data_IF_219658223752
#
_entry.id   IF_219658223752
#
_cell.length_a   1.000
_cell.length_b   1.000
_cell.length_c   1.000
_cell.angle_alpha   90.00
_cell.angle_beta   90.00
_cell.angle_gamma   90.00
#
_symmetry.space_group_name_H-M   'P 1'
#
loop_
_entity.id
_entity.type
_entity.pdbx_description
1 polymer ?
#
# COMPACT_ATOMS: atom_id res chain seq x y z
N UNK A 1 -54.74 -28.90 -0.93
CA UNK A 1 -54.67 -28.49 -2.31
C UNK A 1 -53.21 -27.41 -2.32
N UNK A 2 -52.49 -28.26 -2.76
CA UNK A 2 -51.11 -27.85 -3.12
C UNK A 2 -51.09 -27.09 -4.07
N UNK A 3 -50.11 -25.79 -4.34
CA UNK A 3 -49.91 -24.95 -5.41
C UNK A 3 -48.29 -24.83 -5.12
N UNK A 4 -47.96 -25.16 -6.09
CA UNK A 4 -46.70 -25.39 -6.60
C UNK A 4 -46.01 -24.19 -7.04
N UNK A 5 -44.77 -23.95 -6.67
CA UNK A 5 -44.08 -22.39 -7.40
C UNK A 5 -44.17 -22.64 -8.58
N UNK A 6 -43.60 -21.64 -9.67
CA UNK A 6 -43.02 -21.66 -10.87
C UNK A 6 -42.22 -22.05 -11.48
N UNK A 7 -41.54 -22.83 -12.38
CA UNK A 7 -40.33 -23.07 -13.09
C UNK A 7 -39.56 -22.29 -13.78
N UNK A 8 -37.98 -22.63 -12.91
CA UNK A 8 -37.09 -22.01 -13.97
C UNK A 8 -36.19 -22.32 -14.98
N UNK A 9 -36.52 -21.94 -15.86
CA UNK A 9 -36.22 -22.01 -17.25
C UNK A 9 -34.35 -22.54 -17.53
N UNK A 10 -33.76 -23.39 -17.55
CA UNK A 10 -32.36 -23.63 -17.91
C UNK A 10 -32.06 -23.50 -19.23
N UNK A 11 -30.97 -22.32 -19.44
CA UNK A 11 -29.96 -22.32 -21.12
C UNK A 11 -29.63 -22.77 -20.93
N UNK A 12 -29.78 -24.17 -22.01
CA UNK A 12 -28.49 -25.17 -22.56
C UNK A 12 -27.24 -24.72 -23.05
N UNK A 13 -25.87 -25.17 -22.35
CA UNK A 13 -25.12 -24.46 -23.71
C UNK A 13 -24.31 -25.57 -24.37
N UNK A 14 -24.61 -25.71 -25.50
CA UNK A 14 -24.30 -26.70 -26.43
C UNK A 14 -23.10 -26.49 -27.61
N UNK A 15 -22.00 -26.75 -27.34
CA UNK A 15 -20.51 -27.44 -27.77
C UNK A 15 -20.72 -27.05 -29.10
N UNK A 16 -19.47 -26.74 -29.64
CA UNK A 16 -18.35 -27.11 -30.74
C UNK A 16 -18.23 -26.27 -31.86
N UNK A 17 -17.16 -25.63 -31.92
CA UNK A 17 -16.53 -25.33 -33.34
C UNK A 17 -15.10 -24.76 -33.67
N UNK A 18 -14.50 -25.57 -33.16
CA UNK A 18 -12.44 -25.41 -33.54
C UNK A 18 -12.69 -24.73 -35.16
N UNK A 19 -12.22 -23.80 -35.60
CA UNK A 19 -10.95 -23.68 -36.73
C UNK A 19 -9.42 -22.90 -36.16
N UNK A 20 -9.00 -23.36 -36.66
CA UNK A 20 -7.14 -23.24 -36.94
C UNK A 20 -7.32 -22.00 -37.73
N UNK A 21 -6.66 -20.59 -37.05
CA UNK A 21 -5.91 -19.86 -37.89
C UNK A 21 -4.30 -19.26 -37.30
N UNK A 22 -3.54 -20.35 -38.14
CA UNK A 22 -1.94 -20.50 -37.60
C UNK A 22 -2.00 -19.03 -37.86
N UNK A 23 -0.98 -17.97 -36.74
CA UNK A 23 -0.48 -16.64 -37.21
C UNK A 23 0.77 -16.88 -36.47
N UNK A 24 1.98 -16.98 -37.50
CA UNK A 24 3.39 -17.32 -36.98
C UNK A 24 3.60 -15.61 -36.14
N UNK A 25 4.38 -15.54 -34.75
CA UNK A 25 4.80 -14.88 -34.39
C UNK A 25 6.25 -15.83 -33.59
N UNK A 26 7.56 -15.59 -34.51
CA UNK A 26 8.66 -16.61 -33.61
C UNK A 26 8.72 -16.27 -32.56
N UNK A 27 9.33 -16.69 -31.73
CA UNK A 27 9.92 -17.15 -30.46
C UNK A 27 10.91 -15.96 -30.27
N UNK A 28 10.82 -14.77 -29.12
CA UNK A 28 11.50 -14.62 -28.37
C UNK A 28 11.36 -14.33 -27.41
N UNK A 29 11.67 -15.46 -25.78
CA UNK A 29 12.07 -15.31 -24.99
C UNK A 29 13.44 -14.26 -24.33
N UNK A 30 12.88 -13.35 -24.40
CA UNK A 30 13.71 -12.28 -23.46
C UNK A 30 13.28 -12.75 -22.07
N UNK A 31 13.44 -13.17 -21.25
CA UNK A 31 13.76 -13.99 -19.63
C UNK A 31 14.39 -12.63 -19.70
N UNK A 32 13.73 -11.54 -18.28
CA UNK A 32 14.79 -10.47 -18.08
C UNK A 32 15.44 -11.27 -16.85
N UNK A 33 16.57 -12.05 -17.08
CA UNK A 33 17.75 -11.73 -15.89
C UNK A 33 17.76 -10.75 -15.54
N UNK A 34 16.84 -10.31 -14.34
CA UNK A 34 17.09 -8.84 -13.70
C UNK A 34 17.31 -9.28 -11.67
N UNK A 35 18.45 -10.77 -11.94
CA UNK A 35 18.72 -10.96 -10.33
C UNK A 35 20.28 -11.42 -10.20
N UNK A 36 20.77 -10.05 -10.54
CA UNK A 36 22.12 -9.98 -10.12
C UNK A 36 22.72 -8.71 -10.20
N UNK A 37 22.28 -7.85 -10.86
CA UNK A 37 22.74 -6.57 -10.83
C UNK A 37 21.90 -5.08 -9.61
N UNK A 38 21.09 -5.52 -9.38
CA UNK A 38 19.96 -5.22 -7.92
C UNK A 38 21.08 -5.46 -6.96
N UNK A 39 21.28 -6.90 -6.36
CA UNK A 39 22.12 -6.80 -5.00
C UNK A 39 23.26 -6.20 -5.19
N UNK A 40 24.27 -6.09 -5.91
CA UNK A 40 25.05 -5.42 -5.94
C UNK A 40 24.87 -4.17 -5.50
N UNK A 41 24.00 -3.16 -6.49
CA UNK A 41 23.32 -1.80 -6.14
C UNK A 41 22.63 -1.42 -4.12
N UNK A 42 22.13 -2.92 -3.99
CA UNK A 42 21.69 -2.49 -2.72
C UNK A 42 23.18 -2.44 -1.58
N UNK A 43 23.51 -3.29 -2.05
CA UNK A 43 25.24 -3.58 -1.23
C UNK A 43 25.58 -2.45 -1.15
N UNK A 44 26.16 -1.71 -2.00
CA UNK A 44 26.73 -0.77 -2.47
C UNK A 44 26.20 0.34 -1.73
N UNK A 45 24.50 0.70 -1.66
CA UNK A 45 24.11 1.54 -1.43
C UNK A 45 23.97 0.99 0.51
N UNK A 46 24.21 0.17 0.94
CA UNK A 46 24.14 -0.29 2.16
C UNK A 46 25.65 0.12 2.80
N UNK A 47 26.77 -0.49 2.12
CA UNK A 47 27.85 0.24 3.02
C UNK A 47 27.84 1.57 2.40
N UNK A 48 27.61 2.41 1.45
CA UNK A 48 27.40 3.97 1.47
C UNK A 48 27.16 4.82 2.40
N UNK A 49 25.68 4.28 2.96
CA UNK A 49 25.39 4.33 4.21
C UNK A 49 25.86 3.93 5.35
N UNK A 50 26.10 2.63 5.54
CA UNK A 50 27.19 2.94 6.79
C UNK A 50 28.25 3.44 6.90
N UNK A 51 28.81 3.96 5.79
CA UNK A 51 30.40 4.54 6.23
C UNK A 51 29.57 6.27 6.41
N UNK A 52 28.81 6.53 5.84
CA UNK A 52 28.14 8.18 6.20
C UNK A 52 27.71 7.84 7.35
N UNK A 53 27.28 7.02 8.11
CA UNK A 53 26.50 7.07 9.41
C UNK A 53 28.00 6.82 10.41
N UNK A 54 28.98 6.21 10.49
CA UNK A 54 30.54 5.55 10.95
C UNK A 54 30.90 7.03 10.66
N UNK A 55 31.35 7.97 9.86
CA UNK A 55 31.71 9.51 9.79
C UNK A 55 30.79 10.25 10.24
N UNK A 56 29.41 10.50 10.19
CA UNK A 56 28.79 11.01 11.10
C UNK A 56 29.21 10.77 12.21
N UNK A 57 29.21 10.08 13.16
CA UNK A 57 29.84 9.21 14.47
C UNK A 57 30.89 9.82 14.72
N UNK A 58 32.05 9.27 13.98
CA UNK A 58 33.18 9.50 14.12
C UNK A 58 33.61 11.13 13.83
N UNK A 59 33.01 11.86 13.29
CA UNK A 59 32.85 13.36 13.16
C UNK A 59 32.50 14.17 14.41
N UNK A 60 31.90 13.32 15.04
CA UNK A 60 31.04 14.23 16.07
C UNK A 60 30.25 15.18 16.27
N UNK A 61 29.50 15.34 14.87
CA UNK A 61 29.17 16.53 14.43
C UNK A 61 27.71 16.78 15.26
N UNK A 62 27.79 17.65 16.80
CA UNK A 62 27.22 18.32 17.44
C UNK A 62 25.91 18.53 16.40
N UNK A 63 25.04 18.37 15.68
CA UNK A 63 24.37 19.38 15.35
C UNK A 63 23.65 20.19 16.18
N UNK A 64 24.43 21.32 16.19
CA UNK A 64 23.48 22.12 17.39
C UNK A 64 22.23 22.25 17.26
N UNK A 65 21.30 21.53 18.09
CA UNK A 65 19.86 21.73 17.90
C UNK A 65 19.80 23.07 18.67
N UNK A 66 19.91 23.87 17.99
CA UNK A 66 18.75 25.30 18.35
C UNK A 66 17.77 25.34 17.58
N UNK A 67 16.70 24.37 18.64
CA UNK A 67 15.03 24.27 18.40
C UNK A 67 15.11 26.16 18.84
N UNK A 68 14.50 26.63 17.76
CA UNK A 68 13.97 27.75 17.15
C UNK A 68 12.37 27.47 18.05
N UNK A 69 12.51 27.64 19.34
CA UNK A 69 10.94 26.90 20.03
C UNK A 69 9.57 27.82 19.74
N UNK A 70 9.58 28.65 18.43
CA UNK A 70 8.53 29.37 18.03
C UNK A 70 7.26 28.34 16.42
N UNK A 71 7.38 27.18 16.20
CA UNK A 71 6.53 27.06 15.73
C UNK A 71 5.38 26.26 15.86
N UNK A 72 5.49 25.66 17.22
CA UNK A 72 4.60 24.59 17.84
C UNK A 72 3.51 25.31 19.09
N UNK A 73 2.73 26.56 18.50
CA UNK A 73 1.79 27.20 19.33
C UNK A 73 0.41 27.23 18.53
N UNK A 74 -0.39 26.07 18.41
CA UNK A 74 -1.84 26.10 18.35
C UNK A 74 -2.64 25.26 18.70
N UNK A 75 -2.15 24.06 19.55
CA UNK A 75 -2.60 22.58 20.04
C UNK A 75 -2.40 22.42 21.90
N UNK A 76 -3.26 22.67 22.38
CA UNK A 76 -2.78 23.17 23.48
C UNK A 76 -4.30 22.05 24.14
N UNK A 77 -3.83 20.60 24.66
CA UNK A 77 -4.28 20.16 26.21
C UNK A 77 -3.49 19.79 27.08
N UNK A 78 -3.84 19.18 28.00
CA UNK A 78 -3.06 19.76 28.79
C UNK A 78 -2.82 17.98 29.21
N UNK A 79 -1.16 17.96 29.63
CA UNK A 79 -0.39 16.79 29.56
C UNK A 79 -0.16 16.72 31.40
N UNK A 80 -1.11 15.85 32.41
CA UNK A 80 -0.94 15.36 33.70
C UNK A 80 0.62 15.15 34.19
N UNK A 81 1.20 15.85 35.19
CA UNK A 81 2.77 15.67 36.05
C UNK A 81 2.79 14.28 36.12
N UNK A 82 3.45 13.32 35.35
CA UNK A 82 4.28 12.41 35.63
C UNK A 82 5.50 11.77 34.18
N UNK A 83 6.32 12.54 33.96
CA UNK A 83 7.24 12.65 33.49
C UNK A 83 8.41 13.30 33.46
N UNK A 84 9.59 13.01 35.48
CA UNK A 84 10.54 13.53 35.44
C UNK A 84 11.44 12.54 35.55
N UNK A 85 11.74 11.68 34.46
CA UNK A 85 12.82 10.78 34.17
C UNK A 85 13.75 10.61 32.90
N UNK A 86 13.54 11.44 32.44
CA UNK A 86 14.21 11.38 31.07
C UNK A 86 15.43 12.65 30.80
N UNK A 87 16.02 13.02 31.61
CA UNK A 87 17.23 13.95 31.01
C UNK A 87 18.44 13.52 31.91
N UNK A 88 18.99 12.94 31.65
CA UNK A 88 20.74 12.52 31.64
C UNK A 88 20.96 11.20 31.22
N UNK A 89 21.15 11.46 29.71
CA UNK A 89 22.39 10.31 29.12
C UNK A 89 23.24 11.11 28.41
N UNK A 90 24.36 11.43 29.27
CA UNK A 90 25.75 12.12 27.95
C UNK A 90 26.05 10.63 27.68
N UNK A 91 25.77 10.33 26.55
CA UNK A 91 26.01 9.26 25.39
C UNK A 91 28.10 9.42 25.19
N UNK A 92 28.63 9.34 26.11
CA UNK A 92 30.16 9.07 26.39
C UNK A 92 30.31 7.22 26.61
N UNK A 93 29.88 6.43 25.46
CA UNK A 93 30.57 5.08 25.12
C UNK A 93 31.19 4.76 24.39
N UNK A 94 31.56 4.33 24.53
CA UNK A 94 32.53 3.45 23.13
C UNK A 94 32.18 2.50 23.05
N UNK A 95 32.18 2.31 21.24
CA UNK A 95 30.83 1.39 20.56
C UNK A 95 31.75 0.13 20.71
N UNK A 96 31.21 -0.95 21.61
CA UNK A 96 31.89 -1.78 21.69
C UNK A 96 31.49 -3.18 20.60
N UNK A 97 32.23 -3.73 19.80
CA UNK A 97 32.13 -4.64 18.61
C UNK A 97 30.65 -5.38 18.68
N UNK A 98 30.45 -6.09 19.90
CA UNK A 98 29.35 -6.85 20.15
C UNK A 98 27.89 -5.86 20.16
N UNK A 99 28.24 -4.00 20.38
CA UNK A 99 27.69 -3.42 20.30
C UNK A 99 26.73 -3.55 19.04
N UNK A 100 27.66 -3.43 18.15
CA UNK A 100 27.62 -3.10 16.69
C UNK A 100 26.97 -3.84 15.54
N UNK A 101 27.66 -5.58 16.10
CA UNK A 101 26.58 -6.66 15.86
C UNK A 101 25.09 -6.80 16.26
N UNK A 102 24.62 -6.27 17.54
CA UNK A 102 23.76 -6.66 17.65
C UNK A 102 22.93 -4.85 17.10
N UNK A 103 23.32 -3.90 16.83
CA UNK A 103 22.68 -3.17 15.93
C UNK A 103 22.82 -3.42 14.46
N UNK A 104 23.41 -3.79 13.83
CA UNK A 104 23.92 -4.50 12.40
C UNK A 104 22.49 -5.88 12.28
N UNK A 105 22.93 -6.84 13.11
CA UNK A 105 21.35 -7.76 13.28
C UNK A 105 20.08 -7.05 13.50
N UNK A 106 19.86 -6.24 14.41
CA UNK A 106 18.61 -5.13 14.58
C UNK A 106 18.46 -5.09 12.74
N UNK A 107 19.04 -4.12 12.16
CA UNK A 107 19.37 -3.39 11.44
C UNK A 107 18.62 -4.66 10.24
N UNK A 108 19.26 -5.76 10.16
CA UNK A 108 18.95 -6.78 9.20
C UNK A 108 17.54 -7.48 9.52
N UNK A 109 17.21 -7.09 10.81
CA UNK A 109 15.76 -7.42 11.39
C UNK A 109 14.70 -6.78 11.22
N UNK A 110 14.89 -5.56 10.86
CA UNK A 110 14.57 -3.91 10.34
C UNK A 110 14.34 -4.78 8.82
N UNK A 111 13.18 -5.90 8.92
CA UNK A 111 13.14 -5.82 7.04
C UNK A 111 12.17 -4.64 6.29
N UNK A 112 12.66 -4.39 5.76
CA UNK A 112 12.20 -3.32 4.92
C UNK A 112 10.34 -3.52 4.99
N UNK A 113 9.70 -2.61 5.43
CA UNK A 113 8.27 -2.69 5.38
C UNK A 113 7.72 -2.43 4.38
N UNK A 114 7.56 -3.74 3.65
CA UNK A 114 7.56 -3.62 2.37
C UNK A 114 6.01 -3.75 2.58
N UNK A 115 5.11 -2.86 1.38
CA UNK A 115 3.92 -2.26 1.79
C UNK A 115 3.02 -3.75 1.65
N UNK A 116 2.76 -4.88 2.59
CA UNK A 116 2.55 -5.48 2.23
C UNK A 116 0.66 -5.41 2.08
N UNK A 117 -0.15 -4.69 2.99
CA UNK A 117 -1.54 -4.24 2.42
C UNK A 117 -1.89 -3.52 1.29
N UNK A 118 -0.61 -2.96 0.31
CA UNK A 118 -1.05 -2.55 -0.86
C UNK A 118 -0.72 -3.82 -2.20
N UNK A 119 -0.16 -4.91 -1.49
CA UNK A 119 -0.35 -6.68 -1.91
C UNK A 119 -1.36 -6.92 -1.69
N UNK A 120 -2.19 -7.29 -0.74
CA UNK A 120 -3.27 -7.42 -0.01
C UNK A 120 -3.88 -6.79 -0.79
N UNK A 121 -4.43 -5.66 -1.69
CA UNK A 121 -5.29 -5.08 -2.09
C UNK A 121 -5.11 -5.52 -3.30
N UNK A 122 -4.33 -5.55 -4.06
CA UNK A 122 -3.60 -6.02 -5.06
C UNK A 122 -4.64 -7.67 -5.53
N UNK A 123 -4.50 -8.67 -4.53
CA UNK A 123 -5.05 -9.57 -4.45
C UNK A 123 -6.66 -9.72 -4.41
N UNK A 124 -7.13 -8.69 -3.97
CA UNK A 124 -8.66 -8.53 -3.60
C UNK A 124 -9.28 -8.13 -5.04
N UNK A 125 -8.30 -7.13 -5.93
CA UNK A 125 -9.11 -6.91 -7.45
C UNK A 125 -8.45 -8.64 -7.81
N UNK A 126 -7.23 -9.14 -8.02
CA UNK A 126 -7.37 -10.40 -8.82
C UNK A 126 -8.77 -11.12 -7.91
N UNK A 127 -9.17 -11.02 -6.75
CA UNK A 127 -10.23 -12.40 -6.30
C UNK A 127 -11.33 -11.54 -7.62
N UNK A 128 -11.76 -10.18 -7.30
CA UNK A 128 -12.85 -10.01 -8.17
C UNK A 128 -12.64 -9.95 -9.47
N UNK A 129 -11.57 -9.86 -9.89
CA UNK A 129 -10.93 -9.82 -11.52
C UNK A 129 -10.21 -10.82 -12.06
N UNK A 130 -10.41 -12.46 -12.10
CA UNK A 130 -9.72 -13.14 -11.82
C UNK A 130 -8.24 -12.95 -13.16
N UNK A 131 -8.61 -12.17 -14.57
CA UNK A 131 -7.92 -11.77 -16.22
C UNK A 131 -7.08 -10.26 -15.79
N UNK A 132 -7.50 -9.68 -14.29
CA UNK A 132 -7.21 -8.56 -14.85
C UNK A 132 -5.81 -8.11 -13.94
N UNK A 133 -4.59 -7.55 -14.37
CA UNK A 133 -3.71 -6.73 -14.12
C UNK A 133 -3.89 -5.79 -12.83
N UNK A 134 -3.90 -5.91 -11.35
CA UNK A 134 -4.38 -4.88 -10.48
C UNK A 134 -3.64 -3.56 -10.90
N UNK A 135 -2.12 -3.82 -11.54
CA UNK A 135 -1.03 -2.55 -11.96
C UNK A 135 -2.21 -1.64 -12.92
N UNK A 136 -2.55 -1.74 -13.69
CA UNK A 136 -3.63 -1.21 -14.49
C UNK A 136 -4.25 -0.19 -14.04
N UNK A 137 -4.64 -0.44 -12.60
CA UNK A 137 -5.73 0.90 -12.14
C UNK A 137 -4.87 2.00 -11.65
N UNK A 138 -3.39 1.73 -11.70
CA UNK A 138 -1.98 3.13 -11.29
C UNK A 138 -1.94 3.75 -12.28
N UNK A 139 -2.13 5.25 -11.53
CA UNK A 139 -1.75 6.50 -12.04
C UNK A 139 -3.34 6.64 -13.41
N UNK A 140 -4.72 6.14 -13.02
CA UNK A 140 -5.66 6.02 -13.55
C UNK A 140 -6.23 7.26 -13.26
N UNK A 141 -7.32 8.11 -14.14
CA UNK A 141 -8.03 9.12 -13.77
C UNK A 141 -7.14 10.24 -13.27
N UNK A 142 -8.22 10.84 -12.05
CA UNK A 142 -7.47 12.09 -11.68
C UNK A 142 -6.85 11.28 -9.64
N UNK A 143 -7.72 10.09 -9.42
CA UNK A 143 -7.49 9.57 -7.82
C UNK A 143 -7.15 8.24 -7.61
N UNK A 144 -6.99 7.60 -9.12
CA UNK A 144 -6.15 6.24 -9.01
C UNK A 144 -5.04 6.11 -9.22
N UNK A 145 -4.43 6.27 -8.03
CA UNK A 145 -2.74 6.56 -7.67
C UNK A 145 -1.96 7.20 -6.28
N UNK A 146 -1.10 7.70 -5.99
CA UNK A 146 -0.85 8.56 -5.02
C UNK A 146 -1.27 9.89 -5.30
N UNK A 147 -2.27 10.97 -4.34
CA UNK A 147 -2.59 11.75 -4.71
C UNK A 147 -4.21 11.71 -4.80
N UNK A 148 -5.17 12.57 -5.53
CA UNK A 148 -6.29 12.61 -5.85
C UNK A 148 -6.43 13.67 -5.52
N UNK A 149 -7.23 14.50 -6.57
CA UNK A 149 -7.58 16.03 -6.57
C UNK A 149 -8.51 15.93 -7.63
N UNK A 150 -9.47 16.99 -7.99
CA UNK A 150 -10.44 17.55 -8.52
C UNK A 150 -11.65 16.57 -8.73
N UNK A 151 -12.25 17.15 -10.22
CA UNK A 151 -13.52 15.94 -10.14
C UNK A 151 -13.09 14.44 -10.59
N UNK A 152 -13.48 13.54 -10.43
CA UNK A 152 -13.31 12.20 -11.04
C UNK A 152 -13.45 12.18 -12.40
N UNK A 153 -12.82 11.64 -13.55
CA UNK A 153 -13.14 11.32 -14.80
C UNK A 153 -14.20 10.27 -15.78
N UNK A 154 -14.33 9.39 -14.56
CA UNK A 154 -15.35 8.41 -15.11
C UNK A 154 -15.79 7.65 -12.87
N UNK A 155 -16.80 6.49 -13.60
CA UNK A 155 -17.15 5.36 -12.58
C UNK A 155 -15.39 5.17 -12.05
N UNK A 156 -15.06 4.30 -12.50
CA UNK A 156 -14.05 3.82 -12.31
C UNK A 156 -12.91 4.78 -11.24
N UNK A 157 -12.63 5.97 -12.00
CA UNK A 157 -11.88 6.89 -11.31
C UNK A 157 -12.38 7.48 -9.59
N UNK A 158 -13.70 7.69 -9.51
CA UNK A 158 -14.85 7.86 -9.02
C UNK A 158 -14.61 6.45 -7.33
N UNK A 159 -14.39 5.52 -8.27
CA UNK A 159 -14.45 4.30 -7.13
C UNK A 159 -12.70 4.79 -6.02
N UNK A 160 -11.87 5.04 -6.89
CA UNK A 160 -10.54 5.78 -6.19
C UNK A 160 -10.39 6.50 -5.53
N UNK A 161 -11.69 7.89 -5.65
CA UNK A 161 -11.86 8.92 -4.71
C UNK A 161 -12.68 8.32 -3.42
N UNK A 162 -13.25 7.41 -3.39
CA UNK A 162 -14.03 7.10 -2.06
C UNK A 162 -12.89 6.37 -1.75
N UNK A 163 -11.77 5.42 -2.25
CA UNK A 163 -10.94 4.75 -1.58
C UNK A 163 -9.87 5.60 -0.45
N UNK A 164 -9.59 6.89 -1.24
CA UNK A 164 -8.68 7.45 -0.87
C UNK A 164 -9.32 7.99 0.52
N UNK A 165 -10.70 8.82 0.18
CA UNK A 165 -11.67 9.06 1.40
C UNK A 165 -11.40 8.11 2.74
N UNK A 166 -11.90 6.73 1.96
CA UNK A 166 -11.93 5.74 3.36
C UNK A 166 -10.66 5.26 3.92
N UNK A 167 -9.63 5.32 3.42
CA UNK A 167 -8.28 5.74 3.33
C UNK A 167 -8.07 6.58 4.29
N UNK A 168 -8.59 7.84 4.20
CA UNK A 168 -8.31 9.44 4.94
C UNK A 168 -8.82 9.14 6.27
N UNK A 169 -9.98 8.44 6.48
CA UNK A 169 -11.06 8.39 7.73
C UNK A 169 -10.53 7.11 8.38
N UNK A 170 -9.89 6.35 7.76
CA UNK A 170 -8.89 5.11 8.91
C UNK A 170 -8.19 5.59 9.57
N UNK A 171 -7.50 6.73 8.69
CA UNK A 171 -6.24 7.09 9.59
C UNK A 171 -6.62 8.12 11.00
N UNK A 172 -8.01 8.30 11.49
CA UNK A 172 -8.19 9.40 12.27
C UNK A 172 -9.27 8.49 13.21
N UNK A 173 -9.76 7.06 12.95
CA UNK A 173 -9.99 6.46 14.11
C UNK A 173 -9.73 6.77 15.49
N UNK A 174 -10.03 6.45 16.59
CA UNK A 174 -9.40 6.89 18.24
C UNK A 174 -8.40 5.68 18.51
N UNK A 175 -8.99 4.34 17.87
CA UNK A 175 -8.13 3.28 17.78
C UNK A 175 -6.77 2.95 17.36
N UNK A 176 -6.29 3.79 16.11
CA UNK A 176 -5.58 3.65 15.85
C UNK A 176 -4.48 4.52 15.52
N UNK A 177 -3.01 3.95 15.99
CA UNK A 177 -1.88 5.02 15.62
C UNK A 177 -1.66 5.93 14.39
N UNK A 178 -1.30 6.58 14.33
CA UNK A 178 -1.35 7.60 13.44
C UNK A 178 0.35 7.16 12.41
N UNK A 179 0.97 6.79 13.39
CA UNK A 179 2.47 6.71 12.54
C UNK A 179 2.39 5.24 11.90
N UNK A 180 1.88 4.27 12.62
CA UNK A 180 2.25 2.95 12.30
C UNK A 180 0.88 2.03 11.38
N UNK A 181 -0.64 2.53 11.86
CA UNK A 181 -1.69 2.37 11.43
C UNK A 181 -2.02 2.74 9.57
N UNK A 182 -0.77 3.13 9.38
CA UNK A 182 -0.94 3.76 7.57
C UNK A 182 -1.56 2.63 6.64
N UNK A 183 -3.10 3.19 5.87
CA UNK A 183 -3.32 2.40 5.13
C UNK A 183 -2.43 1.27 4.75
N UNK A 184 -1.84 1.77 3.86
CA UNK A 184 -0.76 1.32 2.79
C UNK A 184 0.20 0.43 3.31
N UNK A 185 0.84 0.02 4.41
CA UNK A 185 1.40 -0.63 5.35
C UNK A 185 0.68 -1.51 6.39
N UNK A 186 -0.86 -1.19 6.71
CA UNK A 186 -1.52 -2.15 7.45
C UNK A 186 -2.28 -3.46 7.44
N UNK A 187 -1.42 -4.35 7.82
CA UNK A 187 -1.45 -5.85 7.02
C UNK A 187 -3.14 -6.31 7.68
N UNK A 188 -3.84 -6.84 7.12
CA UNK A 188 -5.09 -7.20 7.54
C UNK A 188 -5.33 -8.69 7.40
N UNK A 189 -6.68 -9.15 7.53
CA UNK A 189 -6.88 -10.93 7.64
C UNK A 189 -8.28 -10.66 6.33
N UNK A 190 -7.80 -11.32 4.97
CA UNK A 190 -9.09 -11.39 4.31
C UNK A 190 -9.02 -12.65 3.77
N UNK A 191 -10.01 -13.09 3.33
CA UNK A 191 -10.56 -14.41 2.34
C UNK A 191 -11.04 -13.94 1.56
N UNK A 192 -10.92 -14.83 -0.09
CA UNK A 192 -11.57 -14.83 -1.31
C UNK A 192 -12.21 -16.23 -1.37
N UNK A 193 -13.36 -16.42 -2.30
CA UNK A 193 -14.09 -17.42 -2.19
C UNK A 193 -15.20 -17.18 -3.52
N UNK A 194 -14.65 -17.80 -4.38
CA UNK A 194 -16.11 -17.40 -5.72
C UNK A 194 -16.17 -15.97 -6.22
N UNK A 195 -14.72 -15.64 -6.17
CA UNK A 195 -14.80 -14.10 -6.49
C UNK A 195 -15.10 -13.02 -5.05
N UNK A 196 -15.66 -13.46 -4.16
CA UNK A 196 -15.94 -12.74 -3.10
C UNK A 196 -15.37 -12.47 -2.24
N UNK A 197 -14.97 -11.15 -2.19
CA UNK A 197 -13.39 -10.89 -0.60
C UNK A 197 -14.32 -10.51 0.51
N UNK A 198 -13.85 -11.11 1.65
CA UNK A 198 -14.90 -11.14 3.18
C UNK A 198 -13.57 -10.54 3.89
N UNK A 199 -13.58 -9.58 4.94
CA UNK A 199 -12.89 -9.23 5.86
C UNK A 199 -13.40 -10.17 7.16
N UNK A 200 -11.69 -10.82 7.90
CA UNK A 200 -12.06 -11.21 8.60
C UNK A 200 -12.63 -10.44 10.14
N UNK A 201 -13.14 -11.52 10.90
CA UNK A 201 -13.71 -11.04 12.38
C UNK A 201 -12.93 -10.93 13.29
N UNK A 202 -11.37 -11.21 12.73
CA UNK A 202 -10.21 -11.47 13.52
C UNK A 202 -9.76 -10.11 13.57
N UNK A 203 -9.99 -9.14 12.70
CA UNK A 203 -9.01 -8.07 12.70
C UNK A 203 -9.40 -6.94 13.71
N UNK A 204 -8.45 -6.16 14.16
CA UNK A 204 -8.70 -4.83 15.14
C UNK A 204 -9.26 -3.96 14.24
N UNK A 205 -9.37 -2.71 14.69
CA UNK A 205 -10.57 -1.89 13.89
C UNK A 205 -9.82 -1.43 13.02
N UNK A 206 -8.77 -1.40 13.40
CA UNK A 206 -7.61 -0.27 11.69
C UNK A 206 -7.83 -1.30 11.01
N UNK A 207 -7.04 -2.72 11.32
CA UNK A 207 -7.27 -3.60 9.74
C UNK A 207 -8.09 -4.03 9.50
N UNK A 208 -9.67 -3.72 10.37
CA UNK A 208 -10.74 -4.08 9.51
C UNK A 208 -11.47 -2.43 9.17
N UNK A 209 -10.93 -1.38 9.12
CA UNK A 209 -11.34 -0.07 8.39
C UNK A 209 -10.30 -0.54 7.17
N UNK A 210 -9.23 -0.95 7.00
CA UNK A 210 -8.78 -0.98 5.94
C UNK A 210 -9.03 -2.34 5.17
N UNK A 211 -8.98 -3.19 5.74
CA UNK A 211 -9.67 -4.28 4.72
C UNK A 211 -10.81 -3.78 3.82
N UNK A 212 -11.76 -3.28 4.77
CA UNK A 212 -12.96 -2.89 3.75
C UNK A 212 -12.94 -1.63 3.02
N UNK A 213 -12.03 -0.46 3.06
CA UNK A 213 -11.44 -0.19 1.72
C UNK A 213 -11.55 -0.72 0.67
N UNK A 214 -10.42 -1.87 0.75
CA UNK A 214 -9.98 -2.34 -0.08
C UNK A 214 -11.16 -3.25 -0.58
N UNK A 215 -11.74 -3.54 0.17
CA UNK A 215 -12.72 -4.53 -0.26
C UNK A 215 -13.54 -4.26 -1.13
N UNK A 216 -14.48 -3.22 -0.56
CA UNK A 216 -15.09 -2.03 -1.00
C UNK A 216 -14.33 -1.80 -3.03
N UNK A 217 -13.19 -0.74 -2.69
CA UNK A 217 -12.99 -0.48 -3.92
C UNK A 217 -12.44 -1.56 -4.80
N UNK A 218 -12.16 -2.90 -4.73
CA UNK A 218 -11.71 -4.15 -5.43
C UNK A 218 -13.50 -4.34 -6.40
N UNK A 219 -14.26 -4.90 -5.14
CA UNK A 219 -15.43 -4.60 -5.86
C UNK A 219 -16.17 -3.40 -6.89
N UNK A 220 -15.85 -2.42 -6.34
CA UNK A 220 -16.09 -1.21 -7.54
C UNK A 220 -15.54 -1.20 -8.51
N UNK A 221 -14.35 -1.44 -8.82
CA UNK A 221 -13.59 -1.70 -9.76
C UNK A 221 -13.96 -2.54 -10.98
N UNK A 222 -14.52 -4.50 -10.51
CA UNK A 222 -15.23 -4.92 -10.73
C UNK A 222 -16.61 -4.50 -11.78
N UNK A 223 -17.56 -3.80 -11.47
CA UNK A 223 -18.47 -3.00 -11.48
C UNK A 223 -18.53 -1.78 -12.39
N UNK A 224 -16.96 -1.46 -12.73
CA UNK A 224 -16.89 -0.09 -13.59
C UNK A 224 -15.85 -0.25 -14.88
N UNK A 225 -16.55 0.37 -15.74
CA UNK A 225 -15.48 0.30 -17.43
C UNK A 225 -14.33 1.19 -17.20
N UNK A 226 -13.20 0.43 -17.67
CA UNK A 226 -11.80 0.87 -17.64
C UNK A 226 -11.72 1.43 -19.22
N UNK A 227 -11.22 2.83 -19.30
CA UNK A 227 -11.20 3.65 -20.31
C UNK A 227 -9.27 3.73 -20.34
N UNK A 228 -8.85 3.31 -21.26
CA UNK A 228 -7.13 3.04 -21.67
C UNK A 228 -6.95 4.73 -21.91
N UNK A 229 -8.14 5.53 -22.03
CA UNK A 229 -7.19 7.06 -22.46
C UNK A 229 -7.19 7.88 -20.51
N UNK A 230 -7.93 7.05 -19.94
CA UNK A 230 -7.60 8.43 -19.05
C UNK A 230 -6.55 7.48 -17.75
N UNK A 231 -5.58 6.53 -18.56
CA UNK A 231 -4.20 5.78 -18.06
C UNK A 231 -3.20 7.16 -18.25
N UNK A 232 -2.47 7.27 -16.96
CA UNK A 232 -1.61 8.53 -17.27
C UNK A 232 -1.79 9.65 -18.13
N UNK A 233 -3.06 10.17 -17.14
CA UNK A 233 -3.13 11.44 -17.31
C UNK A 233 -2.18 12.34 -16.49
N UNK A 234 -1.99 13.76 -17.24
CA UNK A 234 -1.29 14.80 -16.77
C UNK A 234 -1.98 15.77 -15.34
N UNK A 235 -2.18 15.32 -14.66
CA UNK A 235 -2.93 15.87 -13.47
C UNK A 235 -2.91 17.41 -13.81
N UNK A 236 -2.12 18.65 -13.95
CA UNK A 236 -2.12 19.51 -13.87
C UNK A 236 -2.75 20.49 -14.91
N UNK A 237 -3.48 18.96 -16.35
CA UNK A 237 -3.99 19.65 -17.55
C UNK A 237 -4.94 19.39 -17.16
N UNK A 238 -5.74 17.59 -16.56
CA UNK A 238 -6.63 16.81 -16.46
C UNK A 238 -7.36 16.87 -15.05
N UNK A 239 -6.84 17.60 -14.16
CA UNK A 239 -7.21 17.12 -12.79
C UNK A 239 -7.68 18.84 -11.83
N UNK A 240 -7.89 19.56 -12.92
CA UNK A 240 -7.86 21.08 -12.55
C UNK A 240 -9.51 20.96 -12.67
N UNK A 241 -9.93 21.56 -11.07
CA UNK A 241 -10.90 21.88 -10.70
C UNK A 241 -11.64 22.64 -11.38
#
# INVERSE_FOLDING_TARGET
MEISPPEFDSIQYDQFGTSDIESNHSRRKIIPQRGMQSRVVHLLYGVLVLLLLILLLITGLKYPATINHHYYDEYQFPVREEVRLVDTLTVSSVMHPESLLLLLTAYAAHGSLQPQALWQFGRMITCTQPDVNPFMYNNYGCWCGLGGTGTPRDDLDRCCEVHDLCYRASRHLPECRPIIDVPYIKVYIFSCTNGQVSCSASNDVCQASVCECDRVAANCFAQSTYNPENNNLDPKTHCIT
#
